data_IF_215487616823
#
_entry.id   IF_215487616823
#
_cell.length_a   1.000
_cell.length_b   1.000
_cell.length_c   1.000
_cell.angle_alpha   90.00
_cell.angle_beta   90.00
_cell.angle_gamma   90.00
#
_symmetry.space_group_name_H-M   'P 1'
#
loop_
_entity.id
_entity.type
_entity.pdbx_description
1 polymer ?
#
# COMPACT_ATOMS: atom_id res chain seq x y z
N UNK A 1 50.11 -18.27 10.50
CA UNK A 1 51.11 -18.32 8.91
C UNK A 1 50.73 -19.10 7.72
N UNK A 2 50.17 -18.89 7.18
CA UNK A 2 49.87 -19.10 5.84
C UNK A 2 49.44 -17.52 4.78
N UNK A 3 49.96 -17.08 4.22
CA UNK A 3 49.75 -15.65 3.24
C UNK A 3 49.49 -17.01 1.98
N UNK A 4 48.46 -16.50 1.33
CA UNK A 4 47.67 -16.61 0.26
C UNK A 4 47.97 -15.16 -0.85
N UNK A 5 49.12 -15.30 -1.72
CA UNK A 5 49.28 -14.52 -3.00
C UNK A 5 48.38 -14.57 -4.06
N UNK A 6 47.43 -13.43 -4.00
CA UNK A 6 46.88 -13.13 -5.71
C UNK A 6 47.64 -12.92 -6.36
N UNK A 7 47.77 -13.65 -7.22
CA UNK A 7 48.72 -13.53 -8.61
C UNK A 7 47.47 -12.74 -9.44
N UNK A 8 48.04 -11.87 -10.05
CA UNK A 8 47.55 -10.93 -11.26
C UNK A 8 48.04 -11.23 -12.96
N UNK A 9 46.91 -11.45 -13.68
CA UNK A 9 48.03 -12.01 -15.03
C UNK A 9 48.42 -11.14 -16.09
N UNK A 10 49.85 -11.08 -16.43
CA UNK A 10 50.53 -10.30 -17.12
C UNK A 10 50.26 -9.40 -18.45
N UNK A 11 50.20 -7.98 -18.60
CA UNK A 11 49.76 -7.88 -20.10
C UNK A 11 50.50 -8.19 -21.49
N UNK A 12 49.56 -8.50 -21.91
CA UNK A 12 49.89 -8.89 -23.55
C UNK A 12 50.95 -8.27 -24.25
N UNK A 13 51.80 -9.03 -25.25
CA UNK A 13 53.11 -8.40 -25.72
C UNK A 13 52.03 -8.22 -27.52
N UNK A 14 52.23 -6.84 -27.80
CA UNK A 14 52.06 -6.31 -29.02
C UNK A 14 52.95 -6.72 -30.34
N UNK A 15 53.20 -8.22 -31.04
CA UNK A 15 53.59 -8.35 -32.21
C UNK A 15 52.90 -7.70 -33.19
N UNK A 16 53.14 -6.77 -34.10
CA UNK A 16 52.37 -6.27 -35.52
C UNK A 16 51.93 -7.36 -36.48
N UNK A 17 50.50 -7.03 -36.85
CA UNK A 17 49.86 -7.15 -38.49
C UNK A 17 48.71 -6.56 -38.98
N UNK A 18 49.21 -5.93 -40.15
CA UNK A 18 48.36 -4.51 -40.22
C UNK A 18 47.07 -5.19 -40.77
N UNK A 19 46.03 -5.36 -39.95
CA UNK A 19 44.52 -5.98 -40.74
C UNK A 19 43.46 -5.34 -40.33
N UNK A 20 42.88 -4.69 -40.97
CA UNK A 20 42.50 -3.62 -41.04
C UNK A 20 40.88 -4.17 -39.99
N UNK A 21 40.84 -3.83 -38.79
CA UNK A 21 39.78 -3.40 -37.77
C UNK A 21 38.96 -3.03 -38.34
N UNK A 22 37.90 -3.72 -38.76
CA UNK A 22 36.32 -3.52 -38.95
C UNK A 22 35.72 -3.30 -37.79
N UNK A 23 35.29 -2.23 -36.95
CA UNK A 23 34.38 -2.41 -36.21
C UNK A 23 33.11 -2.48 -36.74
N UNK A 24 32.38 -3.96 -36.65
CA UNK A 24 30.92 -4.04 -36.47
C UNK A 24 30.51 -3.28 -35.27
N UNK A 25 29.66 -1.84 -35.40
CA UNK A 25 28.83 -1.54 -34.65
C UNK A 25 27.47 -2.59 -34.58
N UNK A 26 27.37 -3.33 -33.80
CA UNK A 26 26.19 -3.68 -33.27
C UNK A 26 25.45 -2.66 -33.14
N UNK A 27 23.59 -2.43 -33.65
CA UNK A 27 23.25 -1.47 -33.23
C UNK A 27 22.60 -1.55 -31.62
N UNK A 28 22.78 -0.57 -31.16
CA UNK A 28 22.17 -0.62 -29.12
C UNK A 28 21.26 -0.73 -29.37
N UNK A 29 20.36 -2.32 -29.32
CA UNK A 29 19.04 -2.37 -29.03
C UNK A 29 18.39 -1.57 -28.51
N UNK A 30 17.58 -0.77 -28.70
CA UNK A 30 16.99 0.36 -27.97
C UNK A 30 16.00 -0.59 -26.93
N UNK A 31 16.30 -0.46 -25.75
CA UNK A 31 15.79 -1.10 -25.46
C UNK A 31 13.78 -1.11 -25.44
N UNK A 32 13.49 -1.92 -25.33
CA UNK A 32 11.97 -2.00 -25.50
C UNK A 32 11.39 -1.16 -24.28
N UNK A 33 10.40 -0.30 -24.64
CA UNK A 33 9.89 0.06 -23.56
C UNK A 33 9.27 -0.78 -23.19
N UNK A 34 9.08 -1.14 -21.82
CA UNK A 34 8.66 -2.16 -20.75
C UNK A 34 7.51 -1.72 -20.68
N UNK A 35 6.41 -2.89 -20.97
CA UNK A 35 4.77 -2.83 -21.39
C UNK A 35 4.16 -2.15 -20.11
N UNK A 36 3.62 -1.37 -20.05
CA UNK A 36 3.48 -0.90 -18.54
C UNK A 36 2.55 -1.80 -17.90
N UNK A 37 3.26 -1.99 -16.70
CA UNK A 37 2.20 -3.49 -15.83
C UNK A 37 0.55 -3.03 -16.12
N UNK A 38 0.15 -3.83 -15.99
CA UNK A 38 -1.56 -3.73 -16.45
C UNK A 38 -1.89 -5.15 -15.23
N UNK A 39 -2.68 -5.35 -14.37
CA UNK A 39 -3.83 -5.79 -13.99
C UNK A 39 -5.01 -5.98 -14.28
N UNK A 40 -5.82 -7.33 -14.66
CA UNK A 40 -7.05 -7.68 -14.71
C UNK A 40 -7.84 -8.11 -13.28
N UNK A 41 -9.24 -7.62 -12.84
CA UNK A 41 -9.26 -7.75 -11.69
C UNK A 41 -11.26 -8.15 -12.02
N UNK A 42 -11.81 -8.62 -11.39
CA UNK A 42 -13.22 -9.37 -10.80
C UNK A 42 -13.53 -7.88 -10.03
N UNK A 43 -12.74 -7.59 -9.18
CA UNK A 43 -13.53 -6.68 -7.42
C UNK A 43 -12.06 -6.08 -7.54
N UNK A 44 -12.31 -4.73 -6.70
CA UNK A 44 -11.41 -4.50 -5.95
C UNK A 44 -11.85 -4.09 -4.74
N UNK A 45 -10.24 -4.18 -3.68
CA UNK A 45 -10.26 -3.78 -1.91
C UNK A 45 -9.43 -2.88 -2.14
N UNK A 46 -9.82 -1.89 -1.66
CA UNK A 46 -9.21 -0.42 -1.43
C UNK A 46 -8.89 -0.13 -0.18
N UNK A 47 -7.74 -0.21 0.59
CA UNK A 47 -8.19 0.68 2.01
C UNK A 47 -8.08 1.71 1.49
N UNK A 48 -8.88 2.32 3.05
CA UNK A 48 -9.07 3.91 3.68
C UNK A 48 -7.71 4.92 3.39
N UNK A 49 -6.76 4.96 4.52
CA UNK A 49 -5.91 5.89 5.25
C UNK A 49 -4.39 5.66 4.09
N UNK A 50 -4.41 6.78 3.42
CA UNK A 50 -2.82 7.14 2.60
C UNK A 50 -3.00 6.16 1.35
N UNK A 51 -4.31 5.38 0.85
CA UNK A 51 -4.78 4.93 -0.11
C UNK A 51 -6.01 5.74 -0.96
N UNK A 52 -6.97 5.82 -0.12
CA UNK A 52 -8.50 6.95 -0.65
C UNK A 52 -8.13 8.30 -0.26
N UNK A 53 -8.00 8.32 1.33
CA UNK A 53 -7.86 9.51 2.07
C UNK A 53 -6.25 9.60 2.48
N UNK A 54 -6.20 10.69 2.56
CA UNK A 54 -5.08 11.45 3.38
C UNK A 54 -5.30 12.22 4.88
N UNK A 55 -5.10 11.14 5.88
CA UNK A 55 -4.79 11.44 6.98
C UNK A 55 -3.91 11.50 7.61
N UNK A 56 -2.68 11.43 7.45
CA UNK A 56 -1.60 12.39 7.75
C UNK A 56 -1.48 12.97 8.96
N UNK A 57 -2.13 13.78 9.03
CA UNK A 57 -1.75 15.05 9.72
C UNK A 57 -2.25 14.27 10.94
N UNK A 58 -3.57 14.24 10.97
CA UNK A 58 -4.68 13.69 12.42
C UNK A 58 -3.91 12.66 12.83
N UNK A 59 -3.36 11.78 12.01
CA UNK A 59 -2.78 10.32 12.51
C UNK A 59 -1.70 11.19 13.43
N UNK A 60 -0.94 11.65 12.80
CA UNK A 60 0.67 12.38 13.14
C UNK A 60 0.32 12.74 14.83
N UNK A 61 -0.58 13.87 14.71
CA UNK A 61 -0.89 14.79 15.99
C UNK A 61 -1.59 13.73 17.04
N UNK A 62 -2.72 12.82 16.53
CA UNK A 62 -2.88 11.66 17.71
C UNK A 62 -2.01 10.57 18.13
N UNK A 63 -0.84 10.14 17.29
CA UNK A 63 0.25 9.31 17.77
C UNK A 63 1.40 10.07 18.29
N UNK A 64 1.62 11.50 18.42
CA UNK A 64 2.86 12.18 18.99
C UNK A 64 1.82 12.04 20.61
N UNK A 65 0.87 12.90 20.57
CA UNK A 65 0.08 12.57 21.80
C UNK A 65 0.33 11.51 22.78
N UNK A 66 0.38 10.10 21.75
CA UNK A 66 0.28 9.06 22.77
C UNK A 66 1.88 8.90 22.83
N UNK A 67 2.72 8.95 21.80
CA UNK A 67 4.32 9.05 22.29
C UNK A 67 4.64 9.65 23.52
N UNK A 68 4.32 10.89 23.85
CA UNK A 68 4.41 11.75 24.81
C UNK A 68 3.75 10.84 26.31
N UNK A 69 2.33 10.44 25.90
CA UNK A 69 1.85 9.74 27.31
C UNK A 69 2.91 8.62 27.80
N UNK A 70 3.67 7.57 26.88
CA UNK A 70 4.15 6.77 27.02
C UNK A 70 5.91 6.75 27.54
N UNK A 71 6.09 8.31 27.02
CA UNK A 71 7.56 8.50 27.06
C UNK A 71 8.25 7.96 26.22
N UNK A 72 7.68 7.82 24.97
CA UNK A 72 8.47 7.60 24.08
C UNK A 72 8.91 8.23 22.70
N UNK A 73 9.95 8.16 21.99
CA UNK A 73 10.23 9.02 20.88
C UNK A 73 9.46 9.23 19.80
N UNK A 74 8.63 10.28 19.53
CA UNK A 74 7.49 10.34 18.31
C UNK A 74 8.34 9.92 16.64
N UNK A 75 9.38 10.31 16.48
CA UNK A 75 9.91 10.18 15.45
C UNK A 75 9.65 8.50 15.18
N UNK A 76 10.40 7.97 15.91
CA UNK A 76 10.17 6.38 16.11
C UNK A 76 8.95 5.79 15.92
N UNK A 77 8.22 6.05 16.85
CA UNK A 77 6.41 5.96 16.85
C UNK A 77 5.93 6.02 14.94
N UNK A 78 6.72 7.12 14.63
CA UNK A 78 5.37 7.26 13.57
C UNK A 78 5.97 6.11 12.04
N UNK A 79 7.34 5.86 11.75
CA UNK A 79 7.49 4.86 11.62
C UNK A 79 6.72 3.87 11.57
N UNK A 80 5.94 3.17 12.03
CA UNK A 80 5.76 2.03 12.32
C UNK A 80 3.64 2.22 12.65
N UNK A 81 3.12 3.32 12.31
CA UNK A 81 1.86 3.49 12.50
C UNK A 81 0.57 3.22 11.59
N UNK A 82 0.97 2.83 10.69
CA UNK A 82 0.17 3.16 9.48
C UNK A 82 -0.26 1.96 9.07
N UNK A 83 -1.31 1.58 8.96
CA UNK A 83 -1.68 0.14 8.20
C UNK A 83 -2.32 -0.66 8.88
N UNK A 84 -2.07 -0.86 10.38
CA UNK A 84 -2.60 -1.40 11.63
C UNK A 84 -3.46 -0.93 12.27
N UNK A 85 -3.83 -1.78 13.04
CA UNK A 85 -5.08 -1.17 14.10
C UNK A 85 -4.34 -0.32 15.08
N UNK A 86 -4.27 0.36 16.07
CA UNK A 86 -3.92 1.43 16.56
C UNK A 86 -3.43 0.00 17.65
N UNK A 87 -4.53 -0.60 18.61
CA UNK A 87 -3.68 -1.36 19.68
C UNK A 87 -3.05 -2.33 19.04
N UNK A 88 -2.39 -2.87 18.05
CA UNK A 88 -1.66 -3.67 17.35
C UNK A 88 -0.19 -3.16 17.09
N UNK A 89 -0.18 -1.50 16.56
CA UNK A 89 0.67 -1.02 16.43
C UNK A 89 1.74 -0.85 18.36
N UNK A 90 0.64 -0.31 18.97
CA UNK A 90 0.61 -0.10 20.26
C UNK A 90 1.67 -1.76 20.93
N UNK A 91 1.05 -2.51 20.74
CA UNK A 91 2.16 -3.87 21.13
C UNK A 91 3.02 -4.05 20.44
N UNK A 92 3.58 -3.89 19.13
CA UNK A 92 4.47 -3.49 18.26
C UNK A 92 5.49 -2.95 19.40
N UNK A 93 5.35 -1.72 19.65
CA UNK A 93 6.06 -0.60 20.21
C UNK A 93 6.20 -0.60 21.41
N UNK A 94 5.42 -1.65 22.19
CA UNK A 94 5.29 -1.70 24.02
C UNK A 94 4.80 -3.33 24.18
N UNK A 95 5.87 -4.44 23.74
CA UNK A 95 5.51 -6.02 23.72
C UNK A 95 5.40 -6.23 24.79
N UNK A 96 5.40 -5.96 25.93
CA UNK A 96 5.64 -6.03 27.50
C UNK A 96 4.25 -5.57 28.13
N UNK A 97 3.37 -4.75 27.56
CA UNK A 97 2.24 -3.90 27.94
C UNK A 97 1.15 -5.00 27.99
N UNK A 98 0.33 -5.18 28.66
CA UNK A 98 -1.31 -5.75 28.73
C UNK A 98 -1.83 -4.96 27.60
N UNK A 99 -2.45 -6.51 26.94
CA UNK A 99 -3.49 -6.29 25.42
C UNK A 99 -4.36 -4.90 26.04
N UNK A 100 -4.56 -5.16 27.01
CA UNK A 100 -6.22 -4.72 27.90
C UNK A 100 -6.11 -3.37 28.01
N UNK A 101 -4.81 -2.70 28.34
CA UNK A 101 -4.28 -1.05 28.20
C UNK A 101 -4.13 -1.06 26.69
N UNK A 102 -3.43 -1.62 26.05
CA UNK A 102 -3.20 -0.82 24.17
C UNK A 102 -4.73 -0.78 24.01
N UNK A 103 -5.67 -2.08 23.97
CA UNK A 103 -7.13 -2.21 24.08
C UNK A 103 -7.96 0.09 24.28
N UNK A 104 -7.31 0.00 25.78
CA UNK A 104 -7.99 1.14 26.18
C UNK A 104 -7.51 2.52 25.17
N UNK A 105 -6.41 2.33 25.64
CA UNK A 105 -5.55 3.56 24.42
C UNK A 105 -6.21 3.19 22.98
N UNK A 106 -6.45 2.57 22.70
CA UNK A 106 -6.68 2.01 20.87
C UNK A 106 -8.24 3.03 21.44
N UNK A 107 -9.27 3.15 22.23
CA UNK A 107 -10.59 3.36 21.97
C UNK A 107 -10.10 5.15 22.12
N UNK A 108 -9.68 5.24 23.16
CA UNK A 108 -9.53 7.13 22.99
C UNK A 108 -9.00 7.51 22.21
N UNK A 109 -8.22 6.72 21.60
CA UNK A 109 -7.71 7.40 20.13
C UNK A 109 -8.15 7.56 18.95
N UNK A 110 -8.91 6.20 18.75
CA UNK A 110 -10.11 6.01 18.29
C UNK A 110 -11.33 7.33 18.29
N UNK A 111 -12.08 7.63 19.12
CA UNK A 111 -12.68 8.64 19.41
C UNK A 111 -11.92 10.26 19.43
N UNK A 112 -10.56 10.23 19.76
CA UNK A 112 -9.92 11.42 19.39
C UNK A 112 -9.64 11.85 17.51
N UNK A 113 -9.27 10.82 16.57
CA UNK A 113 -9.36 10.56 15.51
C UNK A 113 -10.64 10.97 14.66
N UNK A 114 -11.56 10.17 15.06
CA UNK A 114 -13.08 10.86 14.84
C UNK A 114 -13.56 11.70 15.27
N UNK A 115 -12.88 12.70 16.34
CA UNK A 115 -13.32 13.66 16.32
C UNK A 115 -12.53 14.91 15.72
N UNK A 116 -11.72 14.84 15.09
CA UNK A 116 -10.62 15.74 14.38
C UNK A 116 -10.37 15.19 13.01
N UNK A 117 -11.12 15.84 12.46
CA UNK A 117 -10.77 15.57 10.42
C UNK A 117 -10.24 16.98 9.88
N UNK A 118 -9.29 17.85 10.97
CA UNK A 118 -8.76 18.90 10.26
C UNK A 118 -7.79 18.33 9.53
N UNK A 119 -6.98 19.02 8.39
CA UNK A 119 -6.63 18.19 6.93
C UNK A 119 -6.53 16.60 6.68
N UNK A 120 -7.67 16.16 6.90
CA UNK A 120 -8.32 15.50 5.99
C UNK A 120 -8.43 15.56 4.85
N UNK A 121 -8.33 14.93 3.72
CA UNK A 121 -8.80 15.27 2.22
C UNK A 121 -8.62 13.94 1.26
N UNK A 122 -8.81 13.97 0.22
CA UNK A 122 -9.46 13.00 -0.45
C UNK A 122 -7.28 12.80 -0.70
N UNK A 123 -7.03 11.83 -1.48
CA UNK A 123 -5.51 11.42 -2.04
C UNK A 123 -6.11 11.59 -3.80
N UNK A 124 -4.93 12.20 -4.29
CA UNK A 124 -5.00 12.85 -5.85
C UNK A 124 -5.58 11.49 -6.36
N UNK A 125 -6.60 12.14 -7.11
CA UNK A 125 -7.38 11.37 -8.11
C UNK A 125 -8.49 10.45 -7.32
N UNK A 126 -8.48 10.14 -6.10
CA UNK A 126 -9.26 9.62 -5.14
C UNK A 126 -11.01 9.44 -5.68
N UNK A 127 -11.56 10.77 -5.48
CA UNK A 127 -12.39 11.05 -6.16
C UNK A 127 -13.27 10.59 -7.74
N UNK A 128 -12.50 10.81 -8.86
CA UNK A 128 -12.60 10.46 -10.09
C UNK A 128 -12.76 8.90 -10.14
N UNK A 129 -11.24 8.74 -9.27
CA UNK A 129 -11.46 6.96 -9.02
C UNK A 129 -12.78 6.50 -8.63
N UNK A 130 -13.23 7.01 -7.29
CA UNK A 130 -14.64 6.28 -6.72
C UNK A 130 -15.36 6.38 -8.06
N UNK A 131 -15.43 7.39 -8.42
CA UNK A 131 -16.63 7.48 -9.78
C UNK A 131 -16.65 6.55 -10.66
N UNK A 132 -15.25 6.58 -10.94
CA UNK A 132 -15.28 5.57 -12.11
C UNK A 132 -15.42 3.95 -11.99
N UNK A 133 -15.00 3.72 -10.39
CA UNK A 133 -15.52 2.02 -10.26
C UNK A 133 -16.76 2.20 -9.92
N UNK A 134 -17.85 3.09 -9.30
CA UNK A 134 -19.19 3.19 -8.96
C UNK A 134 -20.12 2.19 -9.39
N UNK A 135 -19.65 1.41 -10.59
CA UNK A 135 -20.58 0.05 -10.91
C UNK A 135 -19.79 -0.70 -10.77
N UNK A 136 -18.53 -1.08 -10.46
CA UNK A 136 -17.86 -2.19 -10.90
C UNK A 136 -17.83 -2.94 -8.95
N UNK A 137 -17.98 -4.35 -8.56
CA UNK A 137 -17.53 -4.93 -8.01
C UNK A 137 -16.61 -4.23 -6.77
N UNK A 138 -16.80 -3.48 -5.68
CA UNK A 138 -15.57 -2.93 -4.95
C UNK A 138 -16.26 -3.45 -3.33
N UNK A 139 -15.15 -3.52 -2.58
CA UNK A 139 -15.27 -2.84 -0.93
C UNK A 139 -13.95 -2.12 -0.51
N UNK A 140 -14.26 -1.45 0.92
CA UNK A 140 -13.62 -0.71 1.86
C UNK A 140 -12.88 -1.70 2.84
N UNK A 141 -11.36 -2.05 2.66
CA UNK A 141 -11.48 -2.90 3.72
C UNK A 141 -9.71 -1.97 4.39
N UNK A 142 -10.33 -1.08 5.66
CA UNK A 142 -9.61 -0.74 6.72
C UNK A 142 -9.58 -1.01 7.65
N UNK A 143 -8.22 -0.62 8.45
CA UNK A 143 -8.19 -0.35 10.36
C UNK A 143 -8.96 0.21 11.10
N UNK A 144 -9.21 1.21 10.66
CA UNK A 144 -10.47 2.09 11.30
C UNK A 144 -11.86 1.14 11.85
N UNK A 145 -12.24 1.85 12.95
CA UNK A 145 -14.18 1.26 12.82
C UNK A 145 -14.54 1.95 11.79
N UNK A 146 -16.12 1.58 12.14
CA UNK A 146 -17.06 2.03 11.42
C UNK A 146 -17.39 3.55 11.41
N UNK A 147 -17.07 3.93 12.70
CA UNK A 147 -17.36 5.27 13.20
C UNK A 147 -16.08 6.59 12.39
N UNK A 148 -15.22 6.17 12.52
CA UNK A 148 -13.90 6.86 12.28
C UNK A 148 -13.66 6.64 10.35
N UNK A 149 -14.07 5.51 9.64
CA UNK A 149 -14.33 5.67 8.48
C UNK A 149 -15.15 6.29 7.84
N UNK A 150 -16.41 6.65 8.47
CA UNK A 150 -17.14 7.68 8.24
C UNK A 150 -17.09 8.48 7.66
N UNK A 151 -16.46 9.53 9.29
CA UNK A 151 -16.31 10.70 9.16
C UNK A 151 -14.27 11.38 8.54
N UNK A 152 -13.69 9.92 8.18
CA UNK A 152 -12.72 10.58 7.53
C UNK A 152 -13.28 10.50 5.54
N UNK A 153 -13.86 9.35 5.13
CA UNK A 153 -14.52 9.42 3.95
C UNK A 153 -15.42 10.37 3.45
N UNK A 154 -15.75 11.19 4.55
CA UNK A 154 -17.06 11.94 4.66
C UNK A 154 -16.36 13.70 4.83
N UNK A 155 -15.37 13.56 5.43
CA UNK A 155 -14.40 14.91 5.39
C UNK A 155 -13.48 15.14 4.20
N UNK A 156 -13.22 13.82 3.27
CA UNK A 156 -12.55 13.92 1.82
C UNK A 156 -13.37 14.11 1.04
N UNK A 157 -14.44 14.07 1.54
CA UNK A 157 -15.96 14.36 0.36
C UNK A 157 -15.85 12.99 -0.45
N UNK A 158 -15.66 11.36 -0.19
CA UNK A 158 -15.63 10.33 -0.53
C UNK A 158 -17.21 9.70 -0.39
N UNK A 159 -18.18 8.98 -1.41
CA UNK A 159 -18.66 8.29 -0.89
C UNK A 159 -17.99 6.83 -0.35
N UNK A 160 -18.92 6.50 1.05
CA UNK A 160 -19.03 5.33 1.19
C UNK A 160 -18.97 3.90 0.92
N UNK A 161 -18.09 2.80 0.16
CA UNK A 161 -18.65 1.98 -0.09
C UNK A 161 -19.75 1.03 0.12
N UNK A 162 -20.77 0.66 -0.21
CA UNK A 162 -21.83 -0.41 0.33
C UNK A 162 -20.83 -1.57 1.07
N UNK A 163 -20.22 -2.17 0.16
CA UNK A 163 -19.82 -3.40 1.30
C UNK A 163 -18.20 -2.30 1.67
N UNK A 164 -18.18 -3.08 2.89
CA UNK A 164 -16.68 -2.69 3.70
C UNK A 164 -16.25 -3.73 4.76
N UNK A 165 -15.31 -3.64 5.02
CA UNK A 165 -14.67 -4.83 6.06
C UNK A 165 -14.10 -3.55 7.72
N UNK A 166 -14.36 -3.26 7.90
CA UNK A 166 -13.61 -2.35 9.13
C UNK A 166 -12.99 -2.91 10.59
N UNK A 167 -12.79 -2.55 11.70
CA UNK A 167 -11.77 -2.70 12.58
C UNK A 167 -12.74 -3.93 13.30
N UNK A 168 -14.15 -3.69 13.64
CA UNK A 168 -14.93 -4.31 14.30
C UNK A 168 -15.34 -5.87 14.03
N UNK A 169 -15.11 -5.73 12.87
CA UNK A 169 -15.21 -6.72 11.44
C UNK A 169 -14.03 -8.11 11.68
N UNK A 170 -13.06 -7.83 12.52
CA UNK A 170 -12.17 -8.89 12.11
C UNK A 170 -11.67 -9.11 13.35
N UNK A 171 -11.16 -10.48 13.65
CA UNK A 171 -10.66 -10.48 14.79
C UNK A 171 -8.92 -10.42 14.94
N UNK A 172 -8.17 -10.23 13.85
CA UNK A 172 -6.77 -9.84 13.42
C UNK A 172 -6.77 -8.83 12.64
N UNK A 173 -6.06 -7.89 13.30
CA UNK A 173 -5.01 -6.62 12.40
C UNK A 173 -4.20 -6.73 11.10
N UNK A 174 -4.05 -6.14 10.13
CA UNK A 174 -3.17 -6.62 9.29
C UNK A 174 -1.83 -6.27 10.13
N UNK A 175 -0.70 -7.26 9.55
CA UNK A 175 -0.78 -7.68 7.64
C UNK A 175 -1.44 -9.62 8.04
N UNK A 176 -2.73 -9.46 8.73
CA UNK A 176 -3.87 -10.73 8.97
C UNK A 176 -4.55 -10.85 7.58
N UNK A 177 -4.66 -11.04 6.94
CA UNK A 177 -5.38 -11.56 5.78
C UNK A 177 -6.82 -11.77 5.73
N UNK A 178 -7.55 -11.24 7.11
CA UNK A 178 -8.59 -11.63 7.23
C UNK A 178 -9.99 -10.47 6.80
N UNK A 179 -8.99 -9.35 6.85
CA UNK A 179 -10.25 -8.49 6.23
C UNK A 179 -9.94 -8.48 4.38
N UNK A 180 -9.10 -8.71 4.10
CA UNK A 180 -9.28 -8.83 2.55
C UNK A 180 -9.67 -10.10 2.02
N UNK A 181 -9.56 -11.16 2.92
CA UNK A 181 -10.37 -12.15 2.98
C UNK A 181 -12.09 -12.32 2.54
N UNK A 182 -12.61 -11.54 3.93
CA UNK A 182 -14.09 -11.15 3.71
C UNK A 182 -14.63 -10.26 3.26
N UNK A 183 -13.74 -9.35 2.45
CA UNK A 183 -14.66 -8.60 1.40
C UNK A 183 -14.36 -9.11 0.35
N UNK A 184 -13.58 -10.47 -0.10
CA UNK A 184 -13.59 -10.89 -1.14
C UNK A 184 -14.83 -11.45 -1.12
N UNK A 185 -15.04 -12.51 0.23
CA UNK A 185 -15.90 -13.20 0.40
C UNK A 185 -17.34 -12.56 -0.26
N UNK A 186 -17.53 -11.14 0.80
CA UNK A 186 -18.68 -10.61 0.71
C UNK A 186 -18.61 -9.94 -0.52
N UNK A 187 -18.00 -9.97 -1.13
CA UNK A 187 -18.15 -9.43 -3.24
C UNK A 187 -18.42 -10.77 -4.06
N UNK A 188 -18.46 -12.03 -3.44
CA UNK A 188 -18.45 -13.19 -3.77
C UNK A 188 -17.44 -13.71 -4.98
N UNK A 189 -16.16 -12.94 -4.90
CA UNK A 189 -15.34 -13.29 -5.70
C UNK A 189 -13.82 -13.78 -4.82
N UNK A 190 -13.24 -14.78 -6.29
CA UNK A 190 -11.94 -15.18 -5.48
C UNK A 190 -11.19 -14.46 -5.11
N UNK A 191 -10.01 -14.50 -3.87
CA UNK A 191 -9.60 -13.84 -3.66
C UNK A 191 -8.54 -13.54 -4.74
N UNK A 192 -8.25 -14.98 -5.45
CA UNK A 192 -6.52 -14.44 -6.97
C UNK A 192 -7.56 -13.39 -8.03
N UNK A 193 -8.76 -13.47 -8.18
CA UNK A 193 -9.59 -12.62 -9.17
C UNK A 193 -9.58 -10.96 -8.42
N UNK A 194 -9.29 -10.95 -7.51
CA UNK A 194 -9.21 -9.15 -6.89
C UNK A 194 -8.29 -8.31 -6.80
N UNK A 195 -7.88 -7.14 -6.87
CA UNK A 195 -6.71 -6.22 -6.73
C UNK A 195 -7.75 -5.47 -5.77
N UNK A 196 -6.32 -5.79 -4.93
CA UNK A 196 -6.44 -4.80 -3.63
C UNK A 196 -5.39 -3.28 -3.70
N UNK A 197 -5.98 -2.43 -2.89
CA UNK A 197 -5.46 -0.93 -3.27
C UNK A 197 -4.85 -0.59 -1.84
N UNK A 198 -3.38 -0.34 -2.00
CA UNK A 198 -2.46 -0.22 -0.11
C UNK A 198 -1.70 0.68 -0.76
N UNK A 199 -1.20 1.51 1.07
CA UNK A 199 -0.45 2.51 0.69
C UNK A 199 1.11 1.95 2.05
N UNK A 200 0.12 1.01 2.52
CA UNK A 200 1.31 0.62 4.03
C UNK A 200 2.01 -0.60 3.72
N UNK A 201 3.16 -1.66 4.72
CA UNK A 201 3.56 -3.05 4.44
C UNK A 201 2.67 -3.57 4.88
N UNK A 202 1.98 -3.12 6.02
CA UNK A 202 1.31 -3.86 7.19
C UNK A 202 0.02 -4.74 6.00
N UNK A 203 -0.78 -3.90 5.23
CA UNK A 203 -1.59 -3.80 4.59
C UNK A 203 -1.40 -4.44 2.99
N UNK A 204 -0.18 -4.28 2.42
CA UNK A 204 0.28 -5.00 1.70
C UNK A 204 0.74 -6.42 1.35
N UNK A 205 1.49 -6.35 2.87
CA UNK A 205 1.40 -7.87 3.65
C UNK A 205 0.12 -8.50 3.38
N UNK A 206 -0.84 -7.72 4.14
CA UNK A 206 -2.23 -8.50 4.81
C UNK A 206 -2.76 -9.27 2.75
N UNK A 207 -2.44 -8.08 1.77
CA UNK A 207 -3.40 -8.57 0.72
C UNK A 207 -2.45 -9.77 0.22
N UNK A 208 -1.01 -9.98 -0.09
CA UNK A 208 -0.35 -11.02 -0.58
C UNK A 208 -0.67 -11.95 -0.14
N UNK A 209 -0.61 -12.30 1.41
CA UNK A 209 -1.01 -13.24 1.93
C UNK A 209 -2.65 -13.88 2.09
N UNK A 210 -3.70 -13.28 1.77
CA UNK A 210 -4.85 -13.23 1.22
C UNK A 210 -4.67 -13.43 -0.23
N UNK A 211 -3.69 -13.80 -0.81
CA UNK A 211 -3.70 -14.12 -2.29
C UNK A 211 -4.02 -13.30 -3.36
N UNK A 212 -3.80 -11.72 -3.25
CA UNK A 212 -4.43 -10.81 -4.39
C UNK A 212 -3.43 -10.39 -4.68
N UNK A 213 -3.52 -9.89 -6.18
CA UNK A 213 -2.50 -8.60 -6.63
C UNK A 213 -2.75 -7.46 -5.93
N UNK A 214 -1.65 -6.45 -5.68
CA UNK A 214 -1.81 -5.38 -5.04
C UNK A 214 -1.57 -4.04 -6.09
N UNK A 215 -1.98 -2.80 -6.19
CA UNK A 215 -1.61 -1.54 -6.72
C UNK A 215 -0.75 -1.24 -5.43
N UNK A 216 0.36 -0.78 -5.11
CA UNK A 216 0.65 0.10 -4.18
C UNK A 216 0.18 1.79 -4.00
N UNK A 217 -0.28 2.49 -3.55
CA UNK A 217 -0.28 3.64 -3.80
C UNK A 217 0.06 4.83 -2.64
N UNK A 218 0.65 5.82 -3.28
CA UNK A 218 1.89 6.73 -2.68
C UNK A 218 3.10 6.45 -2.29
N UNK A 219 3.85 7.19 -1.52
CA UNK A 219 5.54 6.71 -1.39
C UNK A 219 6.01 5.98 -0.69
N UNK A 220 5.07 6.07 0.61
CA UNK A 220 4.80 4.52 1.66
C UNK A 220 5.51 3.16 0.74
N UNK A 221 4.48 2.83 -0.04
CA UNK A 221 4.28 1.80 -0.88
C UNK A 221 5.46 1.51 -1.62
N UNK A 222 6.06 2.32 -2.27
CA UNK A 222 7.37 1.39 -2.86
C UNK A 222 8.62 0.91 -2.63
N UNK A 223 8.44 0.82 -0.91
CA UNK A 223 9.59 0.32 -0.62
C UNK A 223 8.81 -1.67 -0.01
N UNK A 224 7.52 -1.53 -0.19
CA UNK A 224 6.92 -3.24 0.18
C UNK A 224 6.31 -3.69 -0.94
N UNK A 225 7.25 -3.29 -2.63
CA UNK A 225 7.32 -4.30 -2.96
C UNK A 225 5.72 -4.60 -3.90
N UNK A 226 4.94 -3.61 -3.85
CA UNK A 226 3.51 -4.04 -4.72
C UNK A 226 3.39 -4.43 -6.41
N UNK A 227 2.88 -5.04 -6.44
CA UNK A 227 2.65 -5.73 -8.57
C UNK A 227 3.08 -4.33 -9.14
N UNK A 228 1.94 -3.45 -9.13
CA UNK A 228 1.99 -2.13 -9.54
C UNK A 228 1.99 -1.03 -8.09
N UNK A 229 3.01 -0.01 -8.69
CA UNK A 229 3.12 0.52 -7.91
C UNK A 229 2.45 2.40 -8.43
N UNK A 230 2.08 3.36 -8.01
CA UNK A 230 1.46 5.04 -8.71
C UNK A 230 1.63 5.41 -7.79
N UNK A 231 2.12 6.91 -7.81
CA UNK A 231 2.43 8.02 -6.70
C UNK A 231 1.51 8.51 -6.03
N UNK A 232 0.01 8.49 -7.02
CA UNK A 232 -1.68 8.50 -6.85
C UNK A 232 -2.54 7.71 -7.72
N UNK A 233 -3.79 8.33 -7.29
CA UNK A 233 -5.05 7.41 -7.86
C UNK A 233 -5.08 8.49 -9.51
N UNK A 234 -4.60 9.33 -10.14
CA UNK A 234 -4.44 9.82 -11.45
C UNK A 234 -3.30 9.09 -12.15
N UNK A 235 -2.45 8.66 -11.64
CA UNK A 235 -1.38 7.70 -12.29
C UNK A 235 -2.36 6.12 -12.91
N UNK A 236 -3.64 5.95 -12.92
CA UNK A 236 -4.27 4.91 -12.78
C UNK A 236 -4.97 4.94 -14.54
N UNK A 237 -5.22 4.08 -14.89
CA UNK A 237 -6.62 3.92 -16.22
C UNK A 237 -7.11 2.84 -15.75
N UNK A 238 -8.19 3.24 -16.05
CA UNK A 238 -9.57 2.10 -15.75
C UNK A 238 -9.86 1.54 -16.70
N UNK A 239 -9.78 0.22 -17.36
CA UNK A 239 -11.28 -0.19 -18.56
C UNK A 239 -11.41 -1.66 -18.01
N UNK A 240 -13.37 -1.12 -18.12
CA UNK A 240 -13.91 -2.28 -17.73
C UNK A 240 -14.61 -2.84 -19.00
N UNK A 241 -14.56 -3.88 -18.89
CA UNK A 241 -14.76 -5.19 -20.30
C UNK A 241 -16.25 -5.70 -19.67
N UNK A 242 -17.09 -6.22 -21.13
CA UNK A 242 -17.74 -6.65 -21.42
C UNK A 242 -18.29 -8.15 -20.53
N UNK A 243 -17.09 -8.81 -20.15
CA UNK A 243 -16.92 -9.74 -19.41
C UNK A 243 -16.97 -10.06 -17.55
N UNK A 244 -17.41 -8.47 -17.31
CA UNK A 244 -17.35 -8.01 -16.20
C UNK A 244 -15.64 -7.69 -15.42
N UNK A 245 -14.77 -7.85 -16.68
CA UNK A 245 -13.54 -7.57 -15.60
C UNK A 245 -13.32 -6.12 -15.77
N UNK A 246 -12.19 -5.77 -15.30
CA UNK A 246 -11.38 -4.21 -15.14
C UNK A 246 -10.34 -4.68 -15.27
N UNK A 247 -9.75 -4.20 -16.43
CA UNK A 247 -8.05 -3.87 -16.80
C UNK A 247 -7.11 -2.11 -15.97
N UNK A 248 -7.00 -2.57 -15.22
CA UNK A 248 -6.12 -1.83 -14.69
C UNK A 248 -4.28 -1.22 -15.14
N UNK A 249 -3.99 -0.07 -15.86
CA UNK A 249 -3.08 0.17 -16.54
C UNK A 249 -2.28 1.83 -15.67
N UNK A 250 -0.97 1.69 -15.48
CA UNK A 250 -0.15 3.15 -15.04
C UNK A 250 0.24 4.09 -15.90
N UNK A 251 -1.07 4.80 -15.88
CA UNK A 251 -0.12 6.41 -17.30
C UNK A 251 1.19 6.45 -16.96
N UNK A 252 1.89 6.42 -17.85
CA UNK A 252 3.09 7.12 -18.02
C UNK A 252 3.28 8.38 -17.68
N UNK A 253 4.26 9.04 -17.17
CA UNK A 253 4.94 10.40 -17.10
C UNK A 253 5.15 11.12 -18.51
#
# INVERSE_FOLDING_TARGET
MYREETKWPRPYSLTGGRDRFVLRTTPLETPMAATPATLTARALLLDMDGTLVNSDAVVERCWRRWADRQGLDAGEVLKVVHGRQGYATMAVLLPDRPMAENHADNAVMLAEETADVDGVVPVAGAPAFMDAIAGFPHALVTSADEALAQARMGAAGLRMPATRVTAELVGASKPDPEGFLKGAAELGTAPSDCVAFEDSEAGIQAAKAAGMRVVGIGPRAAAFAPDVYVPDLTRLRLEVHEDGTMTLGVVPE
#
